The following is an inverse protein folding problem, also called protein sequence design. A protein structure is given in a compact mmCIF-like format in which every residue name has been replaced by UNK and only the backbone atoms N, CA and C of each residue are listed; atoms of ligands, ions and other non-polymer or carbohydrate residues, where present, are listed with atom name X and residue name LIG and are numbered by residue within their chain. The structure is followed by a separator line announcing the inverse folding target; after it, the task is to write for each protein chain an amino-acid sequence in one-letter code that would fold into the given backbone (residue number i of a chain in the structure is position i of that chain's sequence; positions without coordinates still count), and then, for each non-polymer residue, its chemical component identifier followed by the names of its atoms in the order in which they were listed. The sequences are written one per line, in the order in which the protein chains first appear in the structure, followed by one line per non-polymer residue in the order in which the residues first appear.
data_IF_525569990932
#
_entry.id   IF_525569990932
#
_cell.length_a   1.000
_cell.length_b   1.000
_cell.length_c   1.000
_cell.angle_alpha   90.00
_cell.angle_beta   90.00
_cell.angle_gamma   90.00
#
_symmetry.space_group_name_H-M   'P 1'
#
loop_
_entity.id
_entity.type
_entity.pdbx_description
1 polymer ?
#
# COMPACT_ATOMS: atom_id res chain seq x y z
N UNK A 1 -6.86 -2.86 4.87
CA UNK A 1 -6.23 -3.83 3.96
C UNK A 1 -6.39 -3.30 2.73
N UNK A 2 -5.84 -2.60 2.18
CA UNK A 2 -5.47 -1.63 1.27
C UNK A 2 -5.80 -2.33 0.15
N UNK A 3 -6.47 -1.95 -1.09
CA UNK A 3 -7.09 -2.76 -2.45
C UNK A 3 -5.47 -2.18 -3.30
N UNK A 4 -5.26 -3.19 -3.67
CA UNK A 4 -3.97 -3.40 -4.81
C UNK A 4 -4.55 -2.50 -6.17
N UNK A 5 -3.37 -2.25 -6.91
CA UNK A 5 -3.48 -1.13 -7.85
C UNK A 5 -4.65 -2.23 -9.25
N UNK A 6 -4.22 -3.27 -8.86
CA UNK A 6 -4.95 -4.45 -9.80
C UNK A 6 -6.52 -4.63 -9.65
N UNK A 7 -6.73 -4.26 -8.38
CA UNK A 7 -8.33 -4.42 -8.26
C UNK A 7 -9.07 -2.83 -8.16
N UNK A 8 -8.10 -2.34 -8.06
CA UNK A 8 -8.90 -0.67 -8.34
C UNK A 8 -9.40 -0.69 -9.82
N UNK A 9 -8.50 -0.88 -10.56
CA UNK A 9 -8.46 -0.64 -11.98
C UNK A 9 -9.25 -1.89 -12.34
N UNK A 10 -9.81 -3.11 -11.86
CA UNK A 10 -11.19 -4.20 -12.58
C UNK A 10 -11.85 -3.40 -11.52
N UNK A 11 -12.26 -3.01 -10.56
CA UNK A 11 -13.31 -2.36 -10.00
C UNK A 11 -14.11 -1.19 -10.71
N UNK A 12 -13.22 -0.15 -11.14
CA UNK A 12 -13.35 0.81 -11.74
C UNK A 12 -14.28 0.32 -13.36
N UNK A 13 -13.46 -0.78 -13.82
CA UNK A 13 -13.88 -1.33 -14.89
C UNK A 13 -15.27 -1.49 -15.05
N UNK A 14 -15.69 -2.42 -13.98
CA UNK A 14 -16.93 -3.20 -13.36
C UNK A 14 -17.82 -2.06 -13.53
N UNK A 15 -17.41 -0.96 -12.41
CA UNK A 15 -18.34 0.41 -12.72
C UNK A 15 -18.95 0.92 -13.75
N UNK A 16 -18.16 0.74 -15.00
CA UNK A 16 -18.23 1.65 -16.18
C UNK A 16 -19.56 0.44 -16.71
N UNK A 17 -19.16 -1.00 -16.91
CA UNK A 17 -19.81 -2.09 -17.42
C UNK A 17 -21.21 -1.85 -16.68
N UNK A 18 -21.53 -1.73 -15.26
CA UNK A 18 -22.59 -1.34 -14.68
C UNK A 18 -23.31 -0.30 -15.00
N UNK A 19 -22.43 0.64 -15.20
CA UNK A 19 -23.42 1.96 -15.81
C UNK A 19 -24.42 1.76 -17.23
N UNK A 20 -22.88 1.33 -18.04
CA UNK A 20 -23.69 0.89 -19.63
C UNK A 20 -24.92 0.00 -19.43
N UNK A 21 -24.65 -1.62 -18.46
CA UNK A 21 -25.87 -2.26 -18.70
C UNK A 21 -26.50 -1.47 -18.24
N UNK A 22 -26.70 -0.40 -17.40
CA UNK A 22 -28.18 0.50 -17.08
C UNK A 22 -28.69 1.51 -17.70
N UNK A 23 -27.79 1.88 -18.50
CA UNK A 23 -28.19 2.78 -19.92
C UNK A 23 -29.00 1.66 -20.78
N UNK A 24 -28.84 0.76 -21.06
CA UNK A 24 -28.92 -0.40 -21.88
C UNK A 24 -30.48 -0.69 -21.15
N UNK A 25 -30.40 -1.10 -20.07
CA UNK A 25 -31.77 -1.69 -19.64
C UNK A 25 -33.00 -0.44 -19.31
N UNK A 26 -32.59 0.66 -19.32
CA UNK A 26 -33.43 1.90 -19.37
C UNK A 26 -34.01 2.05 -20.88
N UNK A 27 -32.88 2.18 -21.57
CA UNK A 27 -33.12 1.69 -22.89
C UNK A 27 -34.25 0.62 -23.41
N UNK A 28 -34.27 -0.65 -22.92
CA UNK A 28 -35.07 -1.54 -22.91
C UNK A 28 -36.53 -1.44 -22.41
N UNK A 29 -36.42 -0.97 -21.34
CA UNK A 29 -37.48 -0.66 -20.81
C UNK A 29 -38.06 0.64 -21.50
N UNK A 30 -37.88 1.41 -22.01
CA UNK A 30 -38.49 2.38 -23.05
C UNK A 30 -39.53 1.40 -23.89
N UNK A 31 -38.07 0.16 -24.62
CA UNK A 31 -39.02 -0.11 -25.96
C UNK A 31 -40.26 -1.42 -25.56
N UNK A 32 -39.76 -1.97 -24.23
CA UNK A 32 -41.12 -2.68 -23.32
C UNK A 32 -41.72 -1.88 -23.14
N UNK A 33 -42.17 -0.80 -23.12
CA UNK A 33 -43.33 0.54 -22.92
C UNK A 33 -43.42 0.53 -24.28
N UNK A 34 -43.11 0.94 -25.10
CA UNK A 34 -43.51 1.55 -26.60
C UNK A 34 -44.04 0.08 -26.92
N UNK A 35 -43.86 -1.30 -26.85
CA UNK A 35 -44.14 -2.25 -27.46
C UNK A 35 -45.66 -2.65 -26.90
N UNK A 36 -45.46 -2.14 -25.45
CA UNK A 36 -47.17 -2.17 -24.61
C UNK A 36 -48.13 -1.36 -25.43
N UNK A 37 -47.66 0.15 -25.30
CA UNK A 37 -48.20 1.26 -25.95
C UNK A 37 -48.98 -0.01 -27.69
N UNK A 38 -48.13 -0.26 -28.26
CA UNK A 38 -47.94 -0.72 -29.94
C UNK A 38 -49.26 -2.10 -29.60
N UNK A 39 -49.06 -3.07 -28.83
CA UNK A 39 -50.57 -3.94 -28.22
C UNK A 39 -51.39 -3.70 -28.52
N UNK A 40 -51.48 -2.44 -26.98
CA UNK A 40 -53.10 -1.79 -26.79
C UNK A 40 -53.65 -1.16 -28.22
N UNK A 41 -52.82 -0.43 -28.67
CA UNK A 41 -53.05 0.31 -30.39
C UNK A 41 -54.08 -0.97 -31.14
N UNK A 42 -53.08 -2.08 -31.35
CA UNK A 42 -53.25 -2.74 -32.29
C UNK A 42 -54.69 -3.69 -31.55
N UNK A 43 -54.90 -4.06 -30.52
CA UNK A 43 -56.18 -4.49 -29.95
C UNK A 43 -57.43 -3.34 -30.35
N UNK A 44 -57.21 -2.38 -29.45
CA UNK A 44 -57.96 -0.90 -30.26
C UNK A 44 -58.67 -1.21 -31.55
N UNK A 45 -57.46 -0.85 -33.03
CA UNK A 45 -57.53 -0.55 -34.13
C UNK A 45 -58.51 -1.76 -34.38
N UNK A 46 -57.87 -3.37 -34.04
CA UNK A 46 -58.67 -4.29 -34.26
C UNK A 46 -59.91 -4.53 -34.35
N UNK A 47 -60.38 -4.06 -33.03
CA UNK A 47 -61.36 -4.21 -32.22
C UNK A 47 -62.42 -3.25 -33.35
N UNK A 48 -61.85 -2.01 -33.76
CA UNK A 48 -62.42 -1.04 -34.92
C UNK A 48 -62.43 -1.87 -36.25
N UNK A 49 -61.87 -3.01 -36.41
CA UNK A 49 -61.95 -3.05 -37.91
C UNK A 49 -61.14 -2.15 -38.89
N UNK A 50 -59.89 -1.85 -37.96
CA UNK A 50 -59.12 -1.45 -38.79
C UNK A 50 -57.74 -1.94 -39.16
N UNK A 51 -56.34 -1.96 -40.09
CA UNK A 51 -55.42 -2.06 -40.56
C UNK A 51 -54.52 -2.13 -39.35
N UNK A 52 -54.07 -3.23 -38.76
CA UNK A 52 -53.16 -3.24 -38.22
C UNK A 52 -51.65 -3.75 -38.50
N UNK A 53 -51.11 -4.35 -39.55
CA UNK A 53 -50.50 -4.81 -40.09
C UNK A 53 -49.14 -4.31 -39.75
N UNK A 54 -48.96 -2.74 -39.83
CA UNK A 54 -47.29 -2.16 -39.80
C UNK A 54 -47.26 -1.71 -38.78
N UNK A 55 -48.33 -2.25 -37.40
CA UNK A 55 -48.12 -1.71 -35.90
C UNK A 55 -47.50 -2.90 -35.70
N UNK A 56 -48.41 -4.28 -35.88
CA UNK A 56 -47.52 -5.86 -36.15
C UNK A 56 -46.11 -5.65 -36.52
N UNK A 57 -45.88 -5.59 -37.31
CA UNK A 57 -44.43 -5.32 -37.90
C UNK A 57 -43.60 -4.61 -36.99
N UNK A 58 -44.18 -3.17 -36.61
CA UNK A 58 -43.02 -2.24 -35.48
C UNK A 58 -43.03 -2.81 -34.29
N UNK A 59 -43.99 -3.67 -33.70
CA UNK A 59 -43.81 -4.55 -32.31
C UNK A 59 -42.99 -5.59 -32.01
N UNK A 60 -43.20 -6.41 -33.51
CA UNK A 60 -42.04 -7.48 -33.64
C UNK A 60 -40.51 -6.78 -33.85
N UNK A 61 -40.14 -5.75 -34.52
CA UNK A 61 -39.50 -5.28 -34.48
C UNK A 61 -38.68 -4.64 -32.95
N UNK A 62 -39.56 -4.02 -32.32
CA UNK A 62 -39.31 -3.52 -31.14
C UNK A 62 -38.93 -4.25 -30.13
N UNK A 63 -39.60 -5.59 -30.03
CA UNK A 63 -39.46 -7.15 -29.31
C UNK A 63 -37.62 -7.17 -29.55
N UNK A 64 -37.64 -7.52 -30.72
CA UNK A 64 -36.41 -7.95 -31.25
C UNK A 64 -35.55 -6.97 -30.51
N UNK A 65 -35.29 -5.79 -30.84
CA UNK A 65 -34.32 -5.00 -30.55
C UNK A 65 -34.31 -4.37 -29.05
N UNK A 66 -35.33 -4.76 -27.73
CA UNK A 66 -35.44 -5.47 -26.62
C UNK A 66 -34.46 -6.41 -26.45
N UNK A 67 -35.23 -7.59 -26.45
CA UNK A 67 -34.16 -8.32 -26.90
C UNK A 67 -32.39 -8.68 -26.94
N UNK A 68 -32.10 -7.95 -27.74
CA UNK A 68 -31.03 -7.75 -28.62
C UNK A 68 -30.21 -6.65 -27.47
N UNK A 69 -31.03 -6.06 -26.99
CA UNK A 69 -30.33 -4.77 -26.02
C UNK A 69 -30.38 -6.00 -24.40
N UNK A 70 -31.07 -6.56 -23.95
CA UNK A 70 -31.11 -7.81 -23.04
C UNK A 70 -29.58 -8.61 -22.85
N UNK A 71 -29.45 -9.70 -24.34
CA UNK A 71 -28.48 -10.08 -24.20
C UNK A 71 -27.14 -9.03 -24.48
N UNK A 72 -27.38 -8.18 -24.86
CA UNK A 72 -25.73 -6.96 -25.03
C UNK A 72 -25.86 -6.68 -23.17
N UNK A 73 -26.60 -6.48 -22.51
CA UNK A 73 -26.60 -6.32 -21.18
C UNK A 73 -26.09 -7.59 -20.47
N UNK A 74 -26.72 -8.70 -20.79
CA UNK A 74 -26.12 -9.59 -20.16
C UNK A 74 -24.74 -10.05 -20.73
N UNK A 75 -24.49 -10.03 -21.90
CA UNK A 75 -22.32 -10.15 -22.19
C UNK A 75 -21.80 -9.08 -21.61
N UNK A 76 -22.58 -7.22 -21.51
CA UNK A 76 -21.72 -6.56 -20.61
C UNK A 76 -21.38 -6.47 -19.31
N UNK A 77 -22.57 -7.43 -18.23
CA UNK A 77 -22.23 -8.39 -17.07
C UNK A 77 -21.51 -9.36 -16.95
N UNK A 78 -21.61 -10.16 -17.81
CA UNK A 78 -20.65 -11.21 -18.32
C UNK A 78 -19.15 -10.67 -17.78
N UNK A 79 -18.53 -10.11 -18.67
CA UNK A 79 -17.45 -9.39 -19.01
C UNK A 79 -17.14 -8.64 -17.96
N UNK A 80 -17.94 -7.94 -16.76
CA UNK A 80 -17.57 -7.54 -15.94
C UNK A 80 -17.03 -8.38 -14.43
N UNK A 81 -18.16 -9.61 -15.07
CA UNK A 81 -18.10 -10.13 -13.41
C UNK A 81 -16.61 -11.35 -13.90
N UNK A 82 -16.17 -11.58 -15.10
CA UNK A 82 -15.05 -12.43 -15.24
C UNK A 82 -13.66 -11.88 -15.42
N UNK A 83 -14.07 -9.71 -15.47
CA UNK A 83 -12.67 -9.64 -15.05
C UNK A 83 -12.72 -9.17 -13.89
N UNK A 84 -13.49 -8.94 -12.68
CA UNK A 84 -13.23 -9.14 -11.79
C UNK A 84 -12.78 -10.84 -10.86
N UNK A 85 -13.54 -11.66 -11.58
CA UNK A 85 -12.84 -13.02 -10.96
C UNK A 85 -11.13 -13.12 -11.28
N UNK A 86 -11.03 -12.79 -12.41
CA UNK A 86 -9.81 -12.64 -12.94
C UNK A 86 -8.34 -11.34 -12.16
N UNK A 87 -9.03 -10.47 -12.02
CA UNK A 87 -8.20 -9.35 -11.07
C UNK A 87 -8.10 -9.75 -9.61
N UNK A 88 -9.00 -10.86 -9.24
CA UNK A 88 -9.30 -11.23 -7.68
C UNK A 88 -7.97 -12.24 -8.01
N UNK A 89 -7.81 -13.12 -8.90
CA UNK A 89 -6.97 -14.31 -8.94
C UNK A 89 -5.44 -14.04 -9.07
N UNK A 90 -5.28 -12.69 -10.03
CA UNK A 90 -4.33 -12.04 -10.23
C UNK A 90 -3.64 -11.55 -9.03
N UNK A 91 -4.86 -10.53 -8.25
CA UNK A 91 -4.37 -9.73 -6.83
C UNK A 91 -3.60 -10.97 -5.86
N UNK A 92 -4.17 -11.71 -5.38
CA UNK A 92 -3.98 -13.11 -4.65
C UNK A 92 -2.66 -13.62 -5.12
N UNK A 93 -2.28 -13.85 -5.98
CA UNK A 93 -0.82 -14.24 -6.84
C UNK A 93 0.03 -12.54 -6.46
N UNK A 94 -0.25 -11.60 -6.83
CA UNK A 94 0.78 -10.33 -6.53
C UNK A 94 0.95 -10.36 -5.43
N UNK A 95 0.04 -10.44 -4.40
CA UNK A 95 0.27 -10.13 -3.15
C UNK A 95 1.11 -11.68 -2.65
N UNK A 96 1.28 -12.76 -2.95
CA UNK A 96 1.16 -14.19 -2.64
C UNK A 96 3.48 -14.06 -3.34
N UNK A 97 3.73 -12.97 -4.30
CA UNK A 97 4.93 -13.08 -4.48
C UNK A 97 5.80 -12.19 -4.26
N UNK A 98 4.85 -10.85 -3.56
CA UNK A 98 5.01 -9.85 -2.76
C UNK A 98 5.75 -10.33 -1.31
N UNK A 99 4.95 -11.11 -0.85
CA UNK A 99 5.09 -11.46 0.47
C UNK A 99 6.37 -12.53 0.64
N UNK A 100 6.56 -13.15 -0.75
CA UNK A 100 8.09 -14.02 -0.20
C UNK A 100 9.03 -13.54 -1.22
N UNK A 101 9.37 -12.59 -2.03
CA UNK A 101 10.37 -11.50 -1.96
C UNK A 101 10.88 -10.42 -0.33
N UNK A 102 9.62 -9.96 0.29
CA UNK A 102 9.78 -9.58 1.46
C UNK A 102 10.29 -10.50 2.83
N UNK A 103 9.93 -12.03 2.59
CA UNK A 103 10.30 -13.13 3.49
C UNK A 103 12.59 -13.24 2.86
N UNK A 104 12.50 -13.46 1.46
CA UNK A 104 14.08 -13.36 1.33
C UNK A 104 14.73 -12.19 1.44
N UNK A 105 14.17 -11.13 1.35
CA UNK A 105 14.96 -9.97 1.71
C UNK A 105 15.17 -9.70 3.41
N UNK A 106 13.81 -10.25 4.49
CA UNK A 106 13.95 -10.50 5.46
C UNK A 106 14.97 -11.26 5.80
N UNK A 107 15.73 -12.79 5.29
CA UNK A 107 16.32 -13.35 5.67
C UNK A 107 17.76 -13.49 5.44
N UNK A 108 18.20 -12.71 3.93
CA UNK A 108 19.21 -11.92 3.53
C UNK A 108 19.73 -11.15 4.90
N UNK A 109 19.00 -10.28 5.23
CA UNK A 109 19.31 -8.93 6.00
C UNK A 109 19.43 -9.99 7.52
N UNK A 110 19.00 -11.07 8.21
CA UNK A 110 19.64 -11.53 9.12
C UNK A 110 20.68 -12.22 9.01
N UNK A 111 21.15 -12.61 7.80
CA UNK A 111 22.02 -14.00 7.43
C UNK A 111 23.21 -12.58 7.68
N UNK A 112 23.20 -11.30 7.23
CA UNK A 112 24.26 -10.29 6.68
C UNK A 112 24.96 -10.27 8.06
N UNK A 113 23.53 -9.93 8.92
CA UNK A 113 23.98 -9.69 10.21
C UNK A 113 24.24 -10.24 11.44
N UNK A 114 24.47 -12.01 11.10
CA UNK A 114 24.92 -12.93 11.65
C UNK A 114 26.26 -13.26 11.16
N UNK A 115 26.42 -12.93 9.95
CA UNK A 115 27.64 -13.20 9.57
C UNK A 115 28.81 -11.69 10.46
N UNK A 116 28.15 -10.97 10.27
CA UNK A 116 28.61 -9.66 10.93
C UNK A 116 28.75 -10.06 12.45
N UNK A 117 28.17 -10.16 13.07
CA UNK A 117 28.50 -10.60 14.59
C UNK A 117 29.28 -11.90 14.88
N UNK A 118 29.22 -12.84 14.06
CA UNK A 118 30.39 -13.75 14.01
C UNK A 118 31.68 -13.57 13.61
N UNK A 119 32.02 -12.46 12.95
CA UNK A 119 32.96 -11.97 12.37
C UNK A 119 33.58 -11.19 13.37
N UNK A 120 32.62 -10.34 14.23
CA UNK A 120 33.20 -9.76 15.44
C UNK A 120 33.48 -10.15 16.73
N UNK A 121 32.79 -11.35 16.72
CA UNK A 121 33.38 -12.44 17.49
C UNK A 121 34.78 -13.01 17.57
N UNK A 122 35.17 -13.53 16.49
CA UNK A 122 36.41 -13.89 16.04
C UNK A 122 37.28 -13.21 16.17
N UNK A 123 37.14 -11.83 15.83
CA UNK A 123 38.18 -10.89 16.05
C UNK A 123 38.54 -10.30 17.64
N UNK A 124 37.56 -10.70 18.28
CA UNK A 124 37.40 -10.34 20.09
C UNK A 124 38.23 -11.42 20.67
N UNK A 125 38.14 -12.84 20.14
CA UNK A 125 38.44 -13.64 20.49
C UNK A 125 40.42 -13.71 19.60
N UNK A 126 40.60 -13.92 18.58
CA UNK A 126 41.94 -13.63 18.32
C UNK A 126 42.97 -12.12 19.23
N UNK A 127 42.07 -11.17 20.05
CA UNK A 127 42.54 -10.18 20.18
C UNK A 127 42.90 -10.75 22.07
N UNK A 128 42.29 -11.66 22.30
CA UNK A 128 41.73 -12.54 23.78
C UNK A 128 43.28 -13.45 23.83
N UNK A 129 43.62 -13.78 23.35
CA UNK A 129 44.47 -15.19 22.84
C UNK A 129 46.18 -14.38 22.79
N UNK A 130 45.99 -12.89 22.51
CA UNK A 130 47.08 -12.15 22.17
C UNK A 130 48.20 -11.52 23.83
N UNK A 131 46.82 -11.84 24.66
CA UNK A 131 47.04 -11.15 25.98
C UNK A 131 47.24 -12.28 26.76
N UNK A 132 47.86 -13.57 26.37
CA UNK A 132 48.13 -14.49 27.41
C UNK A 132 50.02 -14.58 27.60
N UNK A 133 50.35 -13.74 26.90
CA UNK A 133 51.58 -13.79 27.16
C UNK A 133 52.92 -12.54 27.59
N UNK A 134 52.53 -11.86 28.29
CA UNK A 134 53.22 -11.23 29.33
C UNK A 134 52.66 -10.93 30.37
N UNK A 135 52.79 -12.24 31.65
CA UNK A 135 53.18 -12.09 32.64
C UNK A 135 54.49 -11.72 33.34
N UNK A 136 54.86 -10.36 33.33
CA UNK A 136 56.37 -10.12 33.64
C UNK A 136 56.65 -8.95 34.16
N UNK A 137 56.35 -9.07 35.58
CA UNK A 137 56.75 -8.72 36.98
C UNK A 137 56.64 -7.17 37.05
N UNK A 138 56.30 -6.85 38.43
CA UNK A 138 56.32 -5.21 38.73
C UNK A 138 57.86 -4.82 39.26
N UNK A 139 58.13 -4.03 38.98
CA UNK A 139 59.43 -3.18 39.60
C UNK A 139 59.09 -1.66 39.98
N UNK A 140 59.06 -1.31 41.07
CA UNK A 140 58.51 0.11 41.64
C UNK A 140 59.83 1.01 41.40
N UNK A 141 59.88 2.47 41.14
CA UNK A 141 60.63 3.05 40.50
C UNK A 141 60.18 4.40 40.14
N UNK A 142 59.33 5.09 40.89
CA UNK A 142 59.23 7.08 41.06
C UNK A 142 59.64 7.59 40.44
N UNK A 143 58.85 8.68 39.97
CA UNK A 143 58.94 10.25 39.50
C UNK A 143 59.62 10.59 37.88
N UNK A 144 59.08 10.95 36.76
CA UNK A 144 58.64 12.42 37.25
C UNK A 144 57.48 12.42 36.36
N UNK A 145 56.33 13.25 36.21
CA UNK A 145 55.18 13.38 35.16
C UNK A 145 56.18 15.39 34.38
N UNK A 146 56.22 14.70 33.05
CA UNK A 146 56.09 16.22 32.30
C UNK A 146 55.23 16.27 31.40
N UNK A 147 54.29 17.22 31.74
CA UNK A 147 52.93 17.58 30.60
C UNK A 147 53.58 18.33 30.42
N UNK A 148 53.53 18.98 29.32
CA UNK A 148 53.31 20.37 27.73
C UNK A 148 53.26 19.92 26.61
N UNK A 149 52.49 20.24 26.36
CA UNK A 149 52.21 20.88 24.35
C UNK A 149 51.22 19.75 23.95
N UNK A 150 49.48 20.24 24.38
CA UNK A 150 48.46 20.01 23.39
C UNK A 150 49.18 21.07 21.98
N UNK A 151 48.98 20.90 20.60
CA UNK A 151 48.77 21.14 19.39
C UNK A 151 47.51 20.88 18.95
N UNK A 152 46.33 21.62 19.25
CA UNK A 152 44.74 21.27 18.82
C UNK A 152 45.04 21.25 17.09
N UNK A 153 44.20 19.91 16.24
CA UNK A 153 43.48 20.10 15.31
C UNK A 153 42.21 19.45 15.18
N UNK A 154 40.71 19.93 15.59
CA UNK A 154 39.82 19.39 14.91
C UNK A 154 39.07 18.03 15.58
N UNK A 155 38.83 17.43 17.28
CA UNK A 155 37.75 16.88 17.45
C UNK A 155 37.37 17.38 18.77
N UNK A 156 36.23 17.67 19.18
CA UNK A 156 35.47 18.12 20.11
C UNK A 156 35.09 16.66 20.84
N UNK A 157 35.59 15.62 21.79
CA UNK A 157 34.94 14.49 22.32
C UNK A 157 34.85 14.76 23.64
N UNK A 158 32.77 14.94 23.41
CA UNK A 158 32.51 15.08 24.69
C UNK A 158 32.39 13.70 25.37
N UNK A 159 33.00 13.37 26.41
CA UNK A 159 32.76 12.86 27.42
C UNK A 159 31.68 12.72 28.41
N UNK A 160 30.87 12.53 28.47
CA UNK A 160 29.67 12.69 29.42
C UNK A 160 30.10 11.31 30.61
N UNK A 161 30.28 12.12 31.48
CA UNK A 161 30.81 11.29 32.84
C UNK A 161 29.37 11.75 33.49
N UNK A 162 28.65 10.48 33.86
CA UNK A 162 27.28 10.72 34.29
C UNK A 162 27.72 10.54 36.14
N UNK A 163 27.18 11.41 37.08
CA UNK A 163 26.93 11.54 38.22
C UNK A 163 27.91 12.90 39.37
N UNK A 164 26.85 13.10 39.95
CA UNK A 164 27.40 13.33 41.58
C UNK A 164 27.64 15.41 41.45
N UNK A 165 26.26 15.84 41.93
CA UNK A 165 27.04 17.19 42.37
C UNK A 165 26.52 16.69 44.15
N UNK A 166 27.30 17.80 45.21
CA UNK A 166 26.88 18.83 45.20
C UNK A 166 27.57 20.36 45.80
N UNK A 167 27.30 21.35 45.77
CA UNK A 167 27.85 22.27 46.95
C UNK A 167 29.11 22.89 46.59
N UNK A 168 28.48 24.36 46.25
CA UNK A 168 28.40 25.23 47.48
C UNK A 168 29.32 26.68 46.46
N UNK A 169 28.15 27.87 46.67
CA UNK A 169 28.67 29.24 46.84
C UNK A 169 28.29 29.75 45.42
N UNK A 170 27.36 31.15 45.93
CA UNK A 170 27.12 32.08 45.97
C UNK A 170 27.87 33.06 45.15
N UNK A 171 27.25 34.05 43.51
CA UNK A 171 26.81 35.20 43.75
C UNK A 171 27.05 35.38 42.00
N UNK A 172 25.56 36.10 41.83
CA UNK A 172 25.93 36.55 40.55
C UNK A 172 24.40 36.93 39.61
N UNK A 173 23.38 37.70 40.09
CA UNK A 173 22.54 38.33 39.64
C UNK A 173 21.92 38.34 38.12
N UNK A 174 20.67 38.08 38.11
CA UNK A 174 19.86 38.74 37.57
C UNK A 174 19.92 38.86 35.80
N UNK A 175 18.68 37.98 35.33
CA UNK A 175 18.49 38.78 33.73
C UNK A 175 17.25 37.44 33.36
N UNK A 176 16.06 37.66 33.38
CA UNK A 176 14.96 37.08 32.88
C UNK A 176 14.55 37.72 31.46
N UNK A 177 14.66 36.93 30.55
CA UNK A 177 13.97 36.64 29.83
C UNK A 177 13.89 35.77 28.98
N UNK A 178 13.07 34.61 29.09
CA UNK A 178 12.41 33.50 28.03
C UNK A 178 11.49 34.48 27.13
N UNK A 179 12.03 34.84 26.04
CA UNK A 179 10.58 34.78 25.09
C UNK A 179 9.91 33.36 24.16
N UNK A 180 9.58 32.63 24.73
CA UNK A 180 8.80 31.38 24.26
C UNK A 180 7.23 31.87 24.23
N UNK A 181 6.08 32.17 23.16
CA UNK A 181 5.07 31.96 22.41
C UNK A 181 4.19 32.49 23.54
N UNK A 182 3.20 33.60 22.19
CA UNK A 182 1.75 33.42 21.72
C UNK A 182 1.78 33.59 20.25
#
# INVERSE_FOLDING_TARGET
MALSGIMTTSLLSANNSMKIARVQQGAKNQMDGHAGVLDAEIKLDSARGGDVKKKQEELEETKKKASELEESTMNTLSSATDDLKKAAKDDLEARRAEKAEEKKKAEKAAEKKRAEKKAAEERIEKIGEAATSETGEISDGDHSVSVEGISLEGATINVVVDGVTPSTGVTGTIGVSVDEKA
#
